data_IF_236560467436
#
_entry.id   IF_236560467436
#
_cell.length_a   1.000
_cell.length_b   1.000
_cell.length_c   1.000
_cell.angle_alpha   90.00
_cell.angle_beta   90.00
_cell.angle_gamma   90.00
#
_symmetry.space_group_name_H-M   'P 1'
#
loop_
_entity.id
_entity.type
_entity.pdbx_description
1 polymer ?
#
# COMPACT_ATOMS: atom_id res chain seq x y z
N UNK A 1 -32.96 -20.98 8.79
CA UNK A 1 -31.88 -20.20 8.62
C UNK A 1 -30.80 -20.70 7.96
N UNK A 2 -30.35 -20.22 7.14
CA UNK A 2 -29.66 -20.87 6.65
C UNK A 2 -27.86 -20.19 7.04
N UNK A 3 -26.87 -21.31 7.20
CA UNK A 3 -25.62 -21.21 8.00
C UNK A 3 -24.68 -20.56 7.01
N UNK A 4 -24.06 -19.57 7.27
CA UNK A 4 -22.81 -19.24 6.49
C UNK A 4 -21.57 -19.96 7.17
N UNK A 5 -21.35 -20.84 6.36
CA UNK A 5 -20.42 -21.35 6.48
C UNK A 5 -19.60 -21.12 5.51
N UNK A 6 -18.53 -19.54 6.25
CA UNK A 6 -17.61 -19.15 5.53
C UNK A 6 -16.54 -19.76 5.77
N UNK A 7 -16.06 -20.57 4.15
CA UNK A 7 -15.13 -21.47 3.65
C UNK A 7 -13.73 -20.56 4.24
N UNK A 8 -13.36 -20.87 5.04
CA UNK A 8 -12.18 -20.37 5.73
C UNK A 8 -11.11 -21.50 4.78
N UNK A 9 -10.56 -19.87 3.99
CA UNK A 9 -9.74 -20.12 2.85
C UNK A 9 -8.37 -20.64 3.84
N UNK A 10 -8.43 -21.85 3.42
CA UNK A 10 -6.84 -22.59 4.28
C UNK A 10 -5.66 -21.79 4.24
N UNK A 11 -4.99 -20.97 4.38
CA UNK A 11 -4.06 -20.35 3.52
C UNK A 11 -3.04 -21.22 3.96
N UNK A 12 -2.31 -21.69 3.01
CA UNK A 12 -0.72 -22.49 3.68
C UNK A 12 0.28 -21.57 2.99
N UNK A 13 1.46 -21.45 4.38
CA UNK A 13 2.00 -20.92 4.29
C UNK A 13 3.47 -21.32 4.53
N UNK A 14 4.08 -21.39 3.26
CA UNK A 14 5.70 -21.92 3.25
C UNK A 14 6.58 -20.95 4.31
N UNK A 15 7.31 -22.42 4.97
CA UNK A 15 8.23 -21.73 5.71
C UNK A 15 9.30 -20.59 5.44
N UNK A 16 9.39 -20.91 4.11
CA UNK A 16 10.40 -19.72 3.66
C UNK A 16 9.78 -18.26 3.46
N UNK A 17 8.55 -18.62 2.53
CA UNK A 17 7.69 -17.43 2.90
C UNK A 17 6.91 -17.08 4.33
N UNK A 18 6.93 -17.86 5.26
CA UNK A 18 6.31 -17.10 6.56
C UNK A 18 7.88 -16.17 6.94
N UNK A 19 8.85 -16.31 6.89
CA UNK A 19 10.27 -15.92 7.23
C UNK A 19 9.75 -14.10 7.08
N UNK A 20 8.92 -14.06 5.70
CA UNK A 20 8.53 -12.26 5.31
C UNK A 20 10.08 -11.59 4.82
N UNK A 21 10.07 -10.77 3.69
CA UNK A 21 10.75 -9.76 3.51
C UNK A 21 10.65 -8.83 3.91
N UNK A 22 11.82 -7.74 4.61
CA UNK A 22 11.70 -6.70 4.96
C UNK A 22 12.05 -5.67 3.78
N UNK A 23 11.13 -4.75 3.86
CA UNK A 23 10.59 -3.59 3.16
C UNK A 23 10.70 -2.41 3.69
N UNK A 24 11.44 -0.88 2.94
CA UNK A 24 11.15 0.11 3.52
C UNK A 24 10.96 1.44 2.63
N UNK A 25 10.44 0.62 1.40
CA UNK A 25 10.23 1.28 0.23
C UNK A 25 9.44 0.59 -0.93
N UNK A 26 8.19 1.43 -1.54
CA UNK A 26 7.17 0.76 -2.06
C UNK A 26 6.97 1.74 -3.53
N UNK A 27 7.43 0.95 -4.51
CA UNK A 27 7.23 1.31 -6.10
C UNK A 27 5.67 0.91 -6.26
N UNK A 28 4.47 1.52 -6.43
CA UNK A 28 3.15 1.22 -7.34
C UNK A 28 3.23 1.67 -8.93
N UNK A 29 3.00 0.81 -9.83
CA UNK A 29 2.90 0.98 -11.21
C UNK A 29 1.85 0.30 -11.33
N UNK A 30 0.64 1.03 -12.81
CA UNK A 30 -0.31 0.45 -13.30
C UNK A 30 -0.80 0.70 -14.48
N UNK A 31 -1.44 -0.32 -14.92
CA UNK A 31 -2.10 -0.44 -16.48
C UNK A 31 -3.41 -0.02 -16.09
N UNK A 32 -4.21 -0.53 -17.28
CA UNK A 32 -5.70 -0.92 -17.34
C UNK A 32 -6.00 -2.40 -16.65
N UNK A 33 -5.26 -2.86 -16.38
CA UNK A 33 -5.40 -4.97 -16.66
C UNK A 33 -4.33 -4.87 -15.41
N UNK A 34 -3.54 -4.34 -14.40
CA UNK A 34 -2.70 -4.76 -13.56
C UNK A 34 -1.73 -3.57 -12.65
N UNK A 35 -2.37 -3.50 -11.46
CA UNK A 35 -1.02 -2.99 -10.38
C UNK A 35 -0.43 -3.92 -10.32
N UNK A 36 0.92 -3.57 -10.18
CA UNK A 36 2.35 -4.10 -9.93
C UNK A 36 3.11 -3.21 -8.39
N UNK A 37 3.00 -3.58 -7.84
CA UNK A 37 3.46 -3.36 -6.50
C UNK A 37 4.84 -4.27 -5.84
N UNK A 38 6.00 -3.20 -6.09
CA UNK A 38 7.22 -3.93 -5.79
C UNK A 38 8.14 -3.06 -4.36
N UNK A 39 8.29 -4.57 -3.57
CA UNK A 39 9.20 -3.95 -2.28
C UNK A 39 10.34 -4.02 -2.35
N UNK A 40 11.09 -2.80 -2.01
CA UNK A 40 12.80 -2.74 -2.07
C UNK A 40 12.88 -2.23 -0.35
N UNK A 41 14.21 -3.16 -0.72
CA UNK A 41 15.30 -2.13 0.66
C UNK A 41 15.68 -0.86 -0.02
N UNK A 42 16.02 0.07 0.59
CA UNK A 42 16.59 1.13 0.21
C UNK A 42 17.36 0.91 1.65
N UNK A 43 19.10 1.10 1.47
CA UNK A 43 19.95 0.91 2.36
C UNK A 43 20.69 2.33 2.36
N UNK A 44 21.21 3.25 3.49
CA UNK A 44 21.89 4.47 3.23
C UNK A 44 23.34 3.94 2.51
N UNK A 45 24.24 4.46 1.50
CA UNK A 45 25.40 4.37 1.31
C UNK A 45 25.36 3.21 0.06
N UNK A 46 23.78 2.85 -0.30
CA UNK A 46 24.39 1.36 -1.59
C UNK A 46 23.94 2.28 -2.77
N UNK A 47 24.39 2.19 -3.84
CA UNK A 47 24.21 3.04 -5.08
C UNK A 47 23.14 2.38 -5.70
N UNK A 48 22.30 1.29 -5.48
CA UNK A 48 21.55 0.87 -5.76
C UNK A 48 20.60 0.08 -5.05
N UNK A 49 18.97 0.10 -5.04
CA UNK A 49 18.07 -0.36 -4.18
C UNK A 49 17.81 -1.88 -4.66
N UNK A 50 17.80 -2.78 -4.50
CA UNK A 50 16.70 -4.25 -4.71
C UNK A 50 15.21 -4.27 -4.54
N UNK A 51 14.82 -4.61 -5.27
CA UNK A 51 13.25 -5.39 -5.42
C UNK A 51 13.38 -6.63 -4.52
N UNK A 52 13.04 -6.77 -3.43
CA UNK A 52 12.95 -8.13 -2.68
C UNK A 52 11.64 -8.70 -3.11
N UNK A 53 10.75 -8.40 -3.12
CA UNK A 53 9.24 -9.11 -3.69
C UNK A 53 8.27 -8.10 -4.66
N UNK A 54 7.82 -8.70 -5.57
CA UNK A 54 6.63 -8.22 -6.16
C UNK A 54 5.36 -8.72 -6.32
N UNK A 55 4.43 -8.08 -6.65
CA UNK A 55 2.87 -9.05 -6.01
C UNK A 55 2.50 -8.06 -7.26
N UNK A 56 1.67 -8.74 -8.10
CA UNK A 56 0.86 -8.11 -9.14
C UNK A 56 -0.32 -8.18 -8.99
N UNK A 57 -1.49 -7.57 -8.80
CA UNK A 57 -2.82 -7.43 -8.77
C UNK A 57 -3.91 -7.16 -9.92
N UNK A 58 -5.37 -7.61 -9.88
CA UNK A 58 -5.97 -6.94 -10.78
C UNK A 58 -6.41 -5.74 -10.05
N UNK A 59 -7.02 -4.45 -10.74
CA UNK A 59 -7.61 -3.61 -10.40
C UNK A 59 -8.52 -3.50 -9.16
N UNK A 60 -9.19 -4.01 -9.41
CA UNK A 60 -10.58 -4.85 -8.24
C UNK A 60 -10.05 -5.22 -6.74
N UNK A 61 -9.04 -5.44 -7.18
CA UNK A 61 -7.81 -6.48 -6.14
C UNK A 61 -7.07 -5.68 -5.11
N UNK A 62 -7.01 -4.92 -5.84
CA UNK A 62 -5.69 -3.01 -5.38
C UNK A 62 -6.93 -2.38 -4.51
N UNK A 63 -8.13 -2.10 -5.49
CA UNK A 63 -8.88 -1.35 -4.35
C UNK A 63 -9.47 -1.80 -2.80
N UNK A 64 -9.41 -3.31 -2.66
CA UNK A 64 -9.56 -4.19 -1.61
C UNK A 64 -8.61 -4.88 -0.48
N UNK A 65 -7.40 -4.20 -1.32
CA UNK A 65 -6.25 -4.23 -0.12
C UNK A 65 -6.18 -2.87 0.28
N UNK A 66 -6.47 -2.29 -0.22
CA UNK A 66 -6.13 -0.51 0.13
C UNK A 66 -7.37 -0.28 0.97
N UNK A 67 -8.48 -0.24 1.00
CA UNK A 67 -9.69 -0.93 2.15
C UNK A 67 -9.49 -1.17 3.13
N UNK A 68 -8.87 -2.80 2.89
CA UNK A 68 -8.76 -3.85 3.98
C UNK A 68 -6.95 -2.66 4.90
N UNK A 69 -5.95 -2.36 4.28
CA UNK A 69 -5.21 -1.48 4.59
C UNK A 69 -5.66 -0.82 5.45
N UNK A 70 -6.36 0.25 4.81
CA UNK A 70 -6.74 1.33 5.69
C UNK A 70 -7.04 1.49 7.25
N UNK A 71 -8.01 0.29 6.67
CA UNK A 71 -8.62 -0.17 7.76
C UNK A 71 -7.85 -0.70 9.39
N UNK A 72 -7.30 -0.99 8.90
CA UNK A 72 -5.96 -1.90 9.64
C UNK A 72 -5.25 -1.10 10.58
N UNK A 73 -4.74 0.04 9.64
CA UNK A 73 -3.89 0.69 9.84
C UNK A 73 -4.67 2.29 11.02
N UNK A 74 -5.86 2.23 10.81
CA UNK A 74 -6.55 3.21 11.63
C UNK A 74 -6.89 2.50 12.98
N UNK A 75 -7.20 0.80 13.15
CA UNK A 75 -7.00 0.07 14.23
C UNK A 75 -5.86 0.40 15.25
N UNK A 76 -4.73 0.08 14.26
CA UNK A 76 -3.51 -0.18 14.89
C UNK A 76 -3.31 1.34 15.49
N UNK A 77 -3.55 2.64 14.68
CA UNK A 77 -3.48 3.96 15.31
C UNK A 77 -4.16 4.10 16.34
N UNK A 78 -5.54 3.89 16.70
CA UNK A 78 -6.24 3.60 18.02
C UNK A 78 -5.48 2.66 19.01
N UNK A 79 -4.66 1.76 19.41
CA UNK A 79 -4.11 0.66 19.71
C UNK A 79 -2.92 1.07 20.04
N UNK A 80 -2.07 1.75 19.53
CA UNK A 80 -0.74 2.06 19.51
C UNK A 80 -0.15 3.56 19.57
N UNK A 81 -1.22 4.20 18.92
CA UNK A 81 -1.41 5.87 18.77
C UNK A 81 -0.69 6.20 17.07
N UNK A 82 -0.80 7.38 17.19
CA UNK A 82 -0.27 7.84 15.13
C UNK A 82 0.54 7.53 14.96
N UNK A 83 0.73 7.09 13.49
CA UNK A 83 2.30 6.98 13.11
C UNK A 83 2.29 8.03 12.63
N UNK A 84 3.91 8.49 12.94
CA UNK A 84 4.61 9.94 12.81
C UNK A 84 5.50 9.36 11.51
N UNK A 85 4.75 10.12 10.53
CA UNK A 85 5.23 10.30 8.95
C UNK A 85 6.65 11.56 9.17
N UNK A 86 7.78 11.24 8.91
CA UNK A 86 8.79 12.17 9.02
C UNK A 86 8.77 13.07 7.57
N UNK A 87 8.56 14.53 7.50
CA UNK A 87 8.75 15.09 6.12
C UNK A 87 6.95 15.02 5.02
N UNK A 88 5.99 14.74 6.13
CA UNK A 88 4.97 14.86 5.17
C UNK A 88 4.37 16.31 5.15
N UNK A 89 5.10 17.19 4.38
CA UNK A 89 4.65 18.67 3.89
C UNK A 89 3.34 18.35 3.44
N UNK A 90 2.04 18.44 3.85
CA UNK A 90 0.51 18.70 3.42
C UNK A 90 0.96 19.29 1.80
N UNK A 91 0.67 18.36 1.02
CA UNK A 91 0.61 18.98 -0.16
C UNK A 91 -0.74 19.73 -0.22
N UNK A 92 -1.00 20.73 0.39
CA UNK A 92 -2.12 21.75 -0.08
C UNK A 92 -2.24 21.91 -1.47
N UNK A 93 -3.08 21.13 -2.00
CA UNK A 93 -2.84 21.54 -3.66
C UNK A 93 -3.76 22.73 -3.60
N UNK A 94 -3.02 23.62 -4.20
CA UNK A 94 -3.70 25.15 -4.04
C UNK A 94 -4.85 25.22 -5.11
N UNK A 95 -6.33 25.36 -4.88
CA UNK A 95 -6.94 25.77 -6.35
C UNK A 95 -6.91 26.83 -6.57
N UNK A 96 -6.49 25.90 -8.00
CA UNK A 96 -5.79 27.25 -9.46
C UNK A 96 -6.19 28.70 -9.45
N UNK A 97 -5.33 29.95 -9.94
CA UNK A 97 -5.65 30.84 -10.07
C UNK A 97 -6.83 30.92 -10.94
N UNK A 98 -8.33 31.29 -10.68
CA UNK A 98 -9.27 31.53 -11.50
C UNK A 98 -9.01 32.88 -12.45
N UNK A 99 -8.55 32.36 -13.73
CA UNK A 99 -8.00 33.61 -14.96
C UNK A 99 -9.27 34.51 -14.61
N UNK A 100 -9.05 35.60 -14.25
CA UNK A 100 -9.63 36.76 -14.96
C UNK A 100 -10.34 36.45 -16.33
N UNK A 101 -11.03 36.74 -16.85
CA UNK A 101 -11.43 37.02 -17.90
C UNK A 101 -11.61 38.94 -17.35
N UNK A 102 -10.71 38.93 -18.62
CA UNK A 102 -10.86 40.80 -18.70
C UNK A 102 -11.42 41.23 -20.59
N UNK A 103 -12.38 41.44 -20.34
CA UNK A 103 -13.55 42.10 -21.40
C UNK A 103 -13.08 42.41 -22.72
#
# INVERSE_FOLDING_TARGET
MSENKQNQLQIELSPEVAQGEYANFAIITHSSSDFIIDFARVLPGLPKSQVKSRVILAPEHAKRLLGALQENIVRYEREFGPIKIPNQESRTIAPFPVGKGEA
#
